data_IF_730295364801
#
_entry.id   IF_730295364801
#
_cell.length_a   1.000
_cell.length_b   1.000
_cell.length_c   1.000
_cell.angle_alpha   90.00
_cell.angle_beta   90.00
_cell.angle_gamma   90.00
#
_symmetry.space_group_name_H-M   'P 1'
#
loop_
_entity.id
_entity.type
_entity.pdbx_description
1 polymer ?
#
# COMPACT_ATOMS: atom_id res chain seq x y z
N UNK A 1 10.13 0.54 20.40
CA UNK A 1 9.04 1.30 19.64
C UNK A 1 9.47 0.80 18.20
N UNK A 2 7.75 0.30 18.12
CA UNK A 2 8.13 -0.05 16.50
C UNK A 2 7.48 0.72 15.44
N UNK A 3 8.73 0.95 14.38
CA UNK A 3 8.74 1.89 13.52
C UNK A 3 7.92 1.33 12.75
N UNK A 4 7.19 0.10 11.84
CA UNK A 4 6.20 -0.37 11.13
C UNK A 4 4.70 0.24 11.42
N UNK A 5 3.95 0.36 12.75
CA UNK A 5 3.03 0.69 13.04
C UNK A 5 2.51 2.16 12.01
N UNK A 6 3.60 3.11 11.29
CA UNK A 6 3.33 4.47 11.12
C UNK A 6 2.71 3.73 9.84
N UNK A 7 2.93 2.79 9.22
CA UNK A 7 2.10 2.40 8.06
C UNK A 7 0.70 1.79 8.25
N UNK A 8 0.30 1.97 9.41
CA UNK A 8 -0.94 1.33 10.02
C UNK A 8 -1.75 3.01 9.39
N UNK A 9 -2.98 2.34 8.62
CA UNK A 9 -3.95 3.59 7.96
C UNK A 9 -3.30 4.43 6.79
N UNK A 10 -1.99 3.92 6.70
CA UNK A 10 -1.34 5.32 5.16
C UNK A 10 -1.60 4.87 3.98
N UNK A 11 -2.06 6.15 3.09
CA UNK A 11 -2.24 6.30 1.72
C UNK A 11 -1.46 6.01 0.95
N UNK A 12 -1.60 4.91 -0.10
CA UNK A 12 -0.61 4.55 -1.09
C UNK A 12 -1.12 4.92 -2.50
N UNK A 13 -0.03 5.17 -3.86
CA UNK A 13 -1.17 4.98 -5.09
C UNK A 13 0.23 4.31 -5.63
N UNK A 14 -0.58 3.50 -6.47
CA UNK A 14 0.48 2.36 -7.16
C UNK A 14 0.50 2.91 -8.97
N UNK A 15 2.01 2.64 -8.98
CA UNK A 15 1.99 3.42 -10.08
C UNK A 15 1.72 2.83 -10.99
N UNK A 16 1.81 1.14 -11.16
CA UNK A 16 0.94 0.34 -12.17
C UNK A 16 -0.43 0.34 -11.34
N UNK A 17 -1.56 0.33 -12.48
CA UNK A 17 -2.91 -0.20 -12.25
C UNK A 17 -2.97 -1.68 -11.46
N UNK A 18 -3.50 -2.01 -10.33
CA UNK A 18 -3.66 -3.28 -9.73
C UNK A 18 -4.54 -3.79 -10.20
N UNK A 19 -4.97 -4.57 -10.82
CA UNK A 19 -6.60 -4.93 -11.04
C UNK A 19 -7.50 -4.01 -11.48
N UNK A 20 -6.90 -2.88 -12.06
CA UNK A 20 -7.46 -1.84 -12.48
C UNK A 20 -7.95 -0.85 -11.56
N UNK A 21 -7.36 -0.76 -10.30
CA UNK A 21 -7.41 0.32 -8.82
C UNK A 21 -5.68 0.72 -8.61
N UNK A 22 -5.53 2.07 -8.37
CA UNK A 22 -4.22 2.51 -7.94
C UNK A 22 -4.20 2.95 -6.70
N UNK A 23 -5.44 3.39 -6.28
CA UNK A 23 -5.72 3.97 -5.05
C UNK A 23 -5.60 2.88 -3.82
N UNK A 24 -4.71 2.77 -2.84
CA UNK A 24 -4.88 1.74 -1.67
C UNK A 24 -4.13 2.89 -0.23
N UNK A 25 -5.15 2.09 0.57
CA UNK A 25 -5.00 2.15 2.14
C UNK A 25 -4.36 0.68 2.90
N UNK A 26 -3.61 0.99 3.60
CA UNK A 26 -3.04 -0.25 4.59
C UNK A 26 -4.11 -0.66 5.58
N UNK A 27 -4.46 -1.38 5.49
CA UNK A 27 -5.11 -2.37 6.37
C UNK A 27 -4.61 -2.84 7.78
N UNK A 28 -3.42 -4.08 7.92
CA UNK A 28 -2.33 -4.49 8.72
C UNK A 28 -1.27 -4.11 8.53
N UNK A 29 -0.83 -4.45 9.11
CA UNK A 29 0.91 -4.51 9.42
C UNK A 29 1.25 -5.73 10.05
N UNK A 30 2.26 -6.52 9.36
CA UNK A 30 2.56 -7.58 9.67
C UNK A 30 4.23 -7.50 9.84
N UNK A 31 4.66 -7.34 11.18
CA UNK A 31 5.92 -6.68 11.83
C UNK A 31 7.17 -7.82 10.91
N UNK A 32 6.65 -9.24 11.43
CA UNK A 32 7.52 -10.30 11.73
C UNK A 32 7.72 -10.58 10.23
N UNK A 33 7.21 -10.61 9.10
CA UNK A 33 7.14 -10.64 7.99
C UNK A 33 7.74 -9.37 6.89
N UNK A 34 7.83 -8.46 7.65
CA UNK A 34 8.05 -7.40 6.43
C UNK A 34 6.91 -6.85 5.64
N UNK A 35 5.55 -6.81 5.95
CA UNK A 35 4.60 -7.01 4.92
C UNK A 35 3.54 -6.06 5.67
N UNK A 36 2.71 -5.48 4.13
CA UNK A 36 1.57 -4.99 4.84
C UNK A 36 0.29 -5.57 4.21
N UNK A 37 -0.68 -5.12 5.06
CA UNK A 37 -1.94 -5.53 3.96
C UNK A 37 -2.61 -4.82 3.27
N UNK A 38 -2.71 -4.10 2.25
CA UNK A 38 -3.56 -3.42 1.64
C UNK A 38 -4.78 -3.29 0.93
N UNK A 39 -5.64 -2.47 0.75
CA UNK A 39 -6.29 -2.51 0.11
C UNK A 39 -7.40 -1.78 -1.12
N UNK A 40 -7.86 -1.86 -1.58
CA UNK A 40 -8.24 -0.76 -2.67
C UNK A 40 -9.26 0.09 -2.28
N UNK A 41 -9.35 1.12 -2.04
CA UNK A 41 -10.02 2.28 -1.77
C UNK A 41 -11.67 2.17 -2.57
N UNK A 42 -11.70 1.59 -3.83
CA UNK A 42 -12.48 1.72 -4.89
C UNK A 42 -13.14 0.45 -4.49
N UNK A 43 -12.34 -0.69 -4.36
CA UNK A 43 -12.91 -2.19 -4.18
C UNK A 43 -12.09 -2.96 -2.94
N UNK A 44 -13.02 -2.98 -1.82
CA UNK A 44 -12.49 -3.43 -0.41
C UNK A 44 -11.97 -4.58 -0.90
N UNK A 45 -12.71 -5.15 -1.63
CA UNK A 45 -12.36 -6.91 -1.72
C UNK A 45 -11.10 -7.55 -2.35
N UNK A 46 -10.69 -6.28 -3.25
CA UNK A 46 -9.19 -5.92 -3.70
C UNK A 46 -8.35 -5.87 -2.52
N UNK A 47 -7.78 -6.86 -1.84
CA UNK A 47 -6.97 -6.83 -0.78
C UNK A 47 -5.75 -7.90 -1.04
N UNK A 48 -4.15 -7.38 -0.85
CA UNK A 48 -3.11 -8.15 -0.89
C UNK A 48 -2.20 -7.59 -0.09
N UNK A 49 -1.16 -8.05 0.13
CA UNK A 49 0.22 -7.88 0.92
C UNK A 49 1.17 -7.62 0.15
N UNK A 50 2.22 -6.64 0.43
CA UNK A 50 2.94 -5.93 -0.39
C UNK A 50 4.10 -5.96 0.52
N UNK A 51 5.47 -6.13 0.10
CA UNK A 51 6.56 -6.06 1.09
C UNK A 51 7.07 -4.30 1.72
N UNK A 52 7.70 -4.07 2.37
CA UNK A 52 7.93 -2.72 3.03
C UNK A 52 8.73 -2.27 1.89
N UNK A 53 10.07 -3.16 1.50
CA UNK A 53 10.86 -2.99 0.31
C UNK A 53 10.30 -2.49 -0.79
N UNK A 54 8.65 -3.22 -1.51
CA UNK A 54 8.27 -2.91 -2.58
C UNK A 54 7.64 -1.46 -2.62
N UNK A 55 6.80 -1.56 -1.04
CA UNK A 55 5.86 0.10 -0.70
C UNK A 55 6.60 0.91 -1.10
N UNK A 56 8.00 0.99 -0.64
CA UNK A 56 9.19 1.92 -0.63
C UNK A 56 9.78 2.11 -1.79
N UNK A 57 9.66 1.27 -2.89
CA UNK A 57 10.35 1.99 -4.21
C UNK A 57 9.52 2.59 -4.60
N UNK A 58 10.22 3.95 -5.20
CA UNK A 58 9.19 5.00 -5.87
C UNK A 58 8.90 4.98 -7.42
N UNK A 59 9.68 3.40 -8.06
CA UNK A 59 8.89 3.11 -9.14
C UNK A 59 8.16 2.21 -9.17
N UNK A 60 7.34 2.06 -8.02
CA UNK A 60 6.12 1.11 -7.66
C UNK A 60 5.05 1.87 -6.65
N UNK A 61 5.36 2.71 -6.24
CA UNK A 61 4.66 2.98 -5.06
C UNK A 61 4.94 4.53 -4.78
N UNK A 62 3.77 5.39 -4.87
CA UNK A 62 3.99 6.55 -4.68
C UNK A 62 3.48 6.89 -3.19
N UNK A 63 3.72 7.76 -2.14
CA UNK A 63 2.98 8.17 -1.05
C UNK A 63 1.49 9.12 -0.89
N UNK A 64 1.10 8.66 -0.55
CA UNK A 64 -0.75 9.29 -0.59
C UNK A 64 -1.40 8.89 -1.70
N UNK A 65 -2.30 9.86 -1.72
CA UNK A 65 -3.44 9.21 -3.14
C UNK A 65 -2.75 9.98 -4.33
N UNK A 66 -2.37 9.98 -5.07
CA UNK A 66 -1.71 11.00 -6.21
C UNK A 66 -2.77 10.55 -7.23
N UNK A 67 -2.79 11.72 -8.36
CA UNK A 67 -3.34 11.04 -9.60
C UNK A 67 -2.42 10.55 -10.74
N UNK A 68 -2.11 9.76 -11.28
CA UNK A 68 -1.22 9.49 -12.45
C UNK A 68 -1.93 9.46 -13.57
N UNK A 69 -1.43 10.21 -14.39
CA UNK A 69 -1.65 10.47 -15.99
C UNK A 69 -1.14 10.27 -16.74
#
# INVERSE_FOLDING_TARGET
MNLMKKYLHSKWTSIEKLNGWRHYEVRNVFINNKELEIFSICDKKNTFRVKITDINDNSKWLPGWEEIV
#
